data_IF_803308743293
#
_entry.id   IF_803308743293
#
_cell.length_a   1.000
_cell.length_b   1.000
_cell.length_c   1.000
_cell.angle_alpha   90.00
_cell.angle_beta   90.00
_cell.angle_gamma   90.00
#
_symmetry.space_group_name_H-M   'P 1'
#
loop_
_entity.id
_entity.type
_entity.pdbx_description
1 polymer ?
#
# COMPACT_ATOMS: atom_id res chain seq x y z
N UNK A 1 -21.12 18.56 -10.99
CA UNK A 1 -19.95 18.23 -12.62
C UNK A 1 -19.24 17.26 -12.39
N UNK A 2 -19.53 16.22 -12.58
CA UNK A 2 -19.00 14.25 -12.88
C UNK A 2 -17.99 14.57 -13.89
N UNK A 3 -16.60 15.13 -13.61
CA UNK A 3 -16.14 14.73 -14.88
C UNK A 3 -15.47 13.18 -15.09
N UNK A 4 -16.09 12.88 -16.28
CA UNK A 4 -16.05 10.87 -16.48
C UNK A 4 -14.54 11.19 -17.19
N UNK A 5 -13.33 11.23 -16.59
CA UNK A 5 -11.89 11.18 -16.89
C UNK A 5 -11.84 9.87 -17.80
N UNK A 6 -11.73 9.56 -19.12
CA UNK A 6 -10.84 8.83 -19.16
C UNK A 6 -10.73 7.41 -19.24
N UNK A 7 -11.15 6.62 -19.69
CA UNK A 7 -10.61 4.76 -19.58
C UNK A 7 -9.28 4.57 -20.28
N UNK A 8 -8.61 4.75 -18.91
CA UNK A 8 -6.99 3.99 -18.75
C UNK A 8 -7.74 2.45 -18.85
N UNK A 9 -6.92 2.00 -19.93
CA UNK A 9 -6.79 0.38 -19.91
C UNK A 9 -6.86 -0.02 -17.99
N UNK A 10 -7.58 -0.60 -17.95
CA UNK A 10 -7.63 -1.16 -16.24
C UNK A 10 -6.41 -2.33 -16.34
N UNK A 11 -5.27 -1.81 -15.55
CA UNK A 11 -4.42 -2.88 -14.57
C UNK A 11 -4.69 -3.74 -15.05
N UNK A 12 -4.18 -4.99 -15.58
CA UNK A 12 -3.65 -6.24 -15.36
C UNK A 12 -3.38 -6.42 -13.90
N UNK A 13 -4.55 -7.10 -13.09
CA UNK A 13 -4.49 -7.77 -11.31
C UNK A 13 -3.26 -8.18 -11.94
N UNK A 14 -1.79 -7.79 -11.12
CA UNK A 14 -1.19 -9.11 -10.72
C UNK A 14 -1.30 -10.26 -9.80
N UNK A 15 -0.46 -11.04 -10.44
CA UNK A 15 -0.21 -12.44 -9.79
C UNK A 15 -0.30 -12.04 -8.38
N UNK A 16 0.54 -11.59 -8.12
CA UNK A 16 0.90 -11.61 -6.27
C UNK A 16 0.45 -9.97 -6.16
N UNK A 17 0.39 -9.76 -4.82
CA UNK A 17 -0.02 -8.60 -4.33
C UNK A 17 1.30 -7.68 -4.33
N UNK A 18 1.39 -6.11 -5.17
CA UNK A 18 2.38 -5.13 -4.99
C UNK A 18 2.14 -4.04 -4.03
N UNK A 19 3.19 -4.11 -2.99
CA UNK A 19 3.12 -3.08 -2.45
C UNK A 19 4.51 -1.28 -3.33
N UNK A 20 3.61 -0.81 -3.53
CA UNK A 20 4.31 0.62 -4.18
C UNK A 20 4.68 1.50 -2.88
N UNK A 21 5.89 2.02 -2.64
CA UNK A 21 6.33 2.20 -1.79
C UNK A 21 7.68 3.62 -2.34
N UNK A 22 7.37 4.78 -1.25
CA UNK A 22 8.33 5.90 -1.98
C UNK A 22 9.87 5.25 -1.16
N UNK A 23 11.09 5.16 -1.93
CA UNK A 23 12.45 4.71 -1.74
C UNK A 23 12.88 6.19 -1.04
N UNK A 24 12.89 7.15 -1.13
CA UNK A 24 13.32 8.47 -0.33
C UNK A 24 12.52 8.83 0.97
N UNK A 25 11.49 7.49 1.46
CA UNK A 25 10.80 7.91 2.41
C UNK A 25 11.47 7.32 3.34
N UNK A 26 12.16 7.63 4.44
CA UNK A 26 12.83 6.84 5.62
C UNK A 26 11.69 5.69 6.58
N UNK A 27 10.48 6.33 6.51
CA UNK A 27 9.60 5.36 7.11
C UNK A 27 9.61 3.52 6.23
N UNK A 28 8.65 4.35 4.77
CA UNK A 28 8.50 3.67 3.69
C UNK A 28 9.69 2.17 3.52
N UNK A 29 11.14 3.03 4.20
CA UNK A 29 12.17 2.05 3.81
C UNK A 29 12.56 1.20 5.00
N UNK A 30 12.08 1.91 6.19
CA UNK A 30 12.45 1.16 7.54
C UNK A 30 10.97 -0.06 8.01
N UNK A 31 10.19 0.17 7.05
CA UNK A 31 8.60 -0.77 6.74
C UNK A 31 8.85 -2.11 5.80
N UNK A 32 9.42 -1.47 4.60
CA UNK A 32 9.73 -2.32 3.48
C UNK A 32 10.81 -3.43 3.97
N UNK A 33 11.64 -3.52 4.53
CA UNK A 33 12.63 -4.05 5.48
C UNK A 33 12.21 -4.97 6.43
N UNK A 34 11.38 -4.55 7.35
CA UNK A 34 10.81 -5.17 8.13
C UNK A 34 9.92 -6.24 7.14
N UNK A 35 9.45 -5.84 6.33
CA UNK A 35 8.40 -6.68 5.62
C UNK A 35 8.79 -7.74 5.00
N UNK A 36 9.95 -7.45 4.08
CA UNK A 36 11.03 -8.48 3.87
C UNK A 36 11.04 -9.46 4.45
N UNK A 37 11.69 -8.98 5.77
CA UNK A 37 12.23 -9.87 6.86
C UNK A 37 10.91 -10.70 6.95
N UNK A 38 10.02 -10.70 7.32
CA UNK A 38 8.25 -10.95 7.89
C UNK A 38 7.99 -12.00 6.42
N UNK A 39 8.05 -11.42 5.42
CA UNK A 39 7.58 -12.04 3.96
C UNK A 39 8.66 -12.97 3.96
N UNK A 40 8.98 -14.26 4.83
CA UNK A 40 10.04 -15.82 3.98
C UNK A 40 9.68 -15.81 2.83
N UNK A 41 8.70 -15.90 2.36
CA UNK A 41 7.98 -16.70 1.41
C UNK A 41 7.26 -16.01 0.06
N UNK A 42 8.74 -14.69 0.06
CA UNK A 42 8.24 -13.71 -0.62
C UNK A 42 6.97 -13.58 -1.76
N UNK A 43 5.63 -13.71 -0.61
CA UNK A 43 4.51 -13.61 -1.48
C UNK A 43 3.88 -11.93 -2.00
N UNK A 44 4.82 -11.36 -1.57
CA UNK A 44 4.70 -9.52 -1.80
C UNK A 44 5.78 -9.14 -2.73
N UNK A 45 4.81 -8.86 -3.96
CA UNK A 45 6.54 -7.56 -4.44
C UNK A 45 6.62 -6.73 -4.36
N UNK A 46 7.53 -6.32 -4.07
CA UNK A 46 8.20 -4.58 -3.53
C UNK A 46 8.47 -4.05 -4.83
N UNK A 47 7.92 -2.89 -4.81
CA UNK A 47 8.01 -1.79 -6.22
C UNK A 47 8.35 -0.19 -5.51
N UNK A 48 9.25 -0.04 -5.70
CA UNK A 48 9.71 1.75 -5.55
C UNK A 48 8.92 2.20 -6.62
N UNK A 49 8.61 3.51 -5.92
CA UNK A 49 7.58 4.31 -6.88
C UNK A 49 8.38 5.13 -8.15
N UNK A 50 9.88 4.96 -7.54
CA UNK A 50 10.67 5.49 -9.19
C UNK A 50 10.82 4.32 -10.03
N UNK A 51 10.20 3.09 -9.73
CA UNK A 51 9.90 2.30 -11.18
C UNK A 51 8.36 2.63 -12.24
N UNK A 52 8.67 2.48 -13.21
CA UNK A 52 7.76 3.06 -14.40
C UNK A 52 6.71 2.04 -14.43
N UNK A 53 6.68 1.15 -14.06
CA UNK A 53 5.51 -0.38 -13.58
C UNK A 53 4.41 0.38 -12.01
N UNK A 54 5.57 1.18 -11.45
CA UNK A 54 4.02 1.65 -10.35
C UNK A 54 2.95 2.47 -10.83
N UNK A 55 2.71 3.40 -11.98
CA UNK A 55 1.63 4.01 -12.68
C UNK A 55 0.87 3.23 -13.32
N UNK A 56 1.47 2.28 -14.05
CA UNK A 56 1.10 1.39 -15.09
C UNK A 56 0.02 0.30 -13.92
N UNK A 57 0.87 -0.20 -12.74
CA UNK A 57 0.07 -1.19 -12.18
C UNK A 57 -1.14 -0.34 -11.04
N UNK A 58 -1.07 0.73 -10.84
CA UNK A 58 -2.02 1.50 -10.03
C UNK A 58 -3.01 2.46 -10.33
N UNK A 59 -2.79 2.25 -12.12
CA UNK A 59 -3.63 3.28 -12.46
C UNK A 59 -3.66 4.80 -11.81
N UNK A 60 -2.86 5.25 -10.76
CA UNK A 60 -2.71 6.21 -10.03
C UNK A 60 -1.36 7.23 -10.99
N UNK A 61 -2.03 8.92 -10.54
CA UNK A 61 -0.97 9.74 -11.02
C UNK A 61 0.42 9.64 -9.45
N UNK A 62 1.67 9.72 -10.04
CA UNK A 62 2.58 9.63 -9.49
C UNK A 62 2.54 10.44 -7.80
N UNK A 63 1.67 11.80 -7.86
CA UNK A 63 1.46 12.45 -7.31
C UNK A 63 0.96 12.39 -5.88
N UNK A 64 -0.07 11.02 -6.59
CA UNK A 64 -1.24 10.54 -4.94
C UNK A 64 -0.32 9.40 -4.89
N UNK A 65 0.78 8.39 -5.78
CA UNK A 65 1.45 6.99 -5.11
C UNK A 65 2.65 7.72 -3.93
N UNK A 66 2.81 9.22 -4.29
CA UNK A 66 3.97 9.93 -3.27
C UNK A 66 3.11 10.01 -1.99
N UNK A 67 1.86 10.13 -1.84
CA UNK A 67 0.98 10.89 -0.63
C UNK A 67 1.13 9.53 0.62
N UNK A 68 0.83 8.15 0.42
CA UNK A 68 1.00 7.38 0.84
C UNK A 68 1.40 5.89 0.70
N UNK A 69 2.21 4.62 1.09
CA UNK A 69 2.15 3.63 0.59
C UNK A 69 0.56 2.85 -0.45
N UNK A 70 1.15 2.53 -1.24
CA UNK A 70 0.00 1.62 -2.23
C UNK A 70 0.21 0.09 -2.25
N UNK A 71 -1.16 -0.48 -1.75
CA UNK A 71 -0.66 -1.82 -2.40
C UNK A 71 -1.79 -2.00 -3.59
N UNK A 72 -1.35 -2.79 -4.87
CA UNK A 72 -2.56 -3.56 -5.47
C UNK A 72 -2.71 -4.99 -5.37
N UNK A 73 -3.85 -4.96 -5.17
CA UNK A 73 -4.39 -6.15 -4.91
C UNK A 73 -4.28 -7.19 -5.93
N UNK A 74 -4.30 -8.20 -5.76
CA UNK A 74 -4.57 -9.47 -7.28
C UNK A 74 -5.80 -9.96 -7.65
N UNK A 75 -6.90 -9.46 -6.16
CA UNK A 75 -8.40 -9.51 -6.51
C UNK A 75 -8.73 -8.46 -7.27
N UNK A 76 -7.97 -7.48 -7.92
CA UNK A 76 -8.77 -6.50 -8.38
C UNK A 76 -8.84 -5.32 -7.66
N UNK A 77 -8.08 -4.16 -7.15
CA UNK A 77 -7.59 -2.76 -6.23
C UNK A 77 -6.93 -2.43 -6.16
N UNK A 78 -7.21 -1.34 -5.88
CA UNK A 78 -5.53 -0.71 -5.01
C UNK A 78 -5.68 0.22 -3.74
N UNK A 79 -5.22 0.08 -3.11
CA UNK A 79 -5.48 -0.07 -1.27
C UNK A 79 -4.60 0.90 -1.28
N UNK A 80 -4.72 2.47 -0.32
CA UNK A 80 -3.80 3.32 0.28
C UNK A 80 -3.92 3.22 1.49
N UNK A 81 -2.32 4.02 2.58
CA UNK A 81 -2.64 3.87 3.84
C UNK A 81 -2.70 2.74 4.31
N UNK A 82 -3.48 2.88 5.66
CA UNK A 82 -3.97 2.09 6.33
C UNK A 82 -4.70 0.70 5.89
N UNK A 83 -5.94 1.09 4.86
CA UNK A 83 -6.39 0.31 4.03
C UNK A 83 -5.44 -0.53 3.30
N UNK A 84 -4.13 -0.09 3.05
CA UNK A 84 -3.14 -0.67 2.22
C UNK A 84 -1.65 -2.17 2.87
N UNK A 85 -1.94 -1.59 4.52
CA UNK A 85 -1.89 -2.24 5.52
C UNK A 85 -2.04 -3.05 5.56
N UNK A 86 -3.83 -2.83 5.68
CA UNK A 86 -4.31 -4.14 5.87
C UNK A 86 -4.61 -5.35 4.81
N UNK A 87 -5.00 -4.91 3.26
CA UNK A 87 -4.67 -5.22 2.80
C UNK A 87 -3.39 -6.54 2.52
N UNK A 88 -1.93 -5.72 2.77
CA UNK A 88 -1.04 -6.69 2.75
C UNK A 88 -1.02 -7.53 4.21
N UNK A 89 -1.43 -7.46 4.56
CA UNK A 89 -1.02 -8.23 6.32
C UNK A 89 -1.81 -9.32 5.83
N UNK A 90 -3.29 -9.64 4.56
CA UNK A 90 -3.70 -10.90 4.72
C UNK A 90 -2.72 -11.99 3.88
N UNK A 91 -1.96 -11.26 3.38
CA UNK A 91 -0.81 -12.14 2.74
C UNK A 91 0.57 -12.62 3.40
N UNK A 92 0.56 -12.01 4.65
CA UNK A 92 1.60 -12.16 5.61
C UNK A 92 1.26 -13.30 7.28
N UNK A 93 2.36 -14.19 7.14
CA UNK A 93 1.96 -15.16 8.43
C UNK A 93 1.81 -14.40 9.69
N UNK A 94 0.61 -14.50 9.74
CA UNK A 94 -0.25 -13.83 11.33
C UNK A 94 -0.90 -12.71 11.04
N UNK A 95 -1.13 -12.59 9.68
CA UNK A 95 -1.77 -11.33 9.18
C UNK A 95 -3.25 -11.38 9.62
N UNK A 96 -4.06 -12.38 9.92
CA UNK A 96 -5.02 -13.31 10.27
C UNK A 96 -5.66 -12.31 11.74
N UNK A 97 -4.80 -12.34 12.02
CA UNK A 97 -4.91 -11.25 14.14
C UNK A 97 -4.97 -9.47 13.64
N UNK A 98 -4.49 -9.15 12.75
CA UNK A 98 -4.97 -7.64 12.07
C UNK A 98 -6.59 -7.54 11.82
N UNK A 99 -6.63 -8.74 10.62
CA UNK A 99 -7.35 -8.83 9.67
C UNK A 99 -8.86 -8.65 10.89
N UNK A 100 -8.45 -9.46 11.99
CA UNK A 100 -9.47 -9.83 12.55
C UNK A 100 -9.85 -8.36 13.61
N UNK A 101 -8.84 -7.63 14.53
CA UNK A 101 -8.71 -6.64 15.05
C UNK A 101 -9.52 -5.40 13.62
N UNK A 102 -8.86 -5.63 12.67
CA UNK A 102 -9.28 -4.30 11.47
C UNK A 102 -11.09 -4.67 10.69
N UNK A 103 -11.65 -5.73 11.37
CA UNK A 103 -12.56 -6.46 11.19
C UNK A 103 -13.67 -5.93 11.86
N UNK A 104 -13.16 -5.16 13.12
CA UNK A 104 -14.49 -4.55 14.28
C UNK A 104 -14.68 -3.40 13.41
N UNK A 105 -16.06 -2.69 13.13
CA UNK A 105 -16.71 -1.65 12.86
C UNK A 105 -16.43 -0.86 13.59
N UNK A 106 -15.56 0.31 13.07
CA UNK A 106 -14.42 1.79 14.01
C UNK A 106 -13.56 1.65 14.05
N UNK A 107 -12.79 0.79 13.85
CA UNK A 107 -11.63 0.13 13.72
C UNK A 107 -10.75 0.98 12.96
N UNK A 108 -11.19 1.16 11.21
CA UNK A 108 -10.58 1.38 10.26
C UNK A 108 -10.52 3.02 10.40
N UNK A 109 -11.17 4.12 11.15
CA UNK A 109 -10.79 5.18 10.80
C UNK A 109 -9.67 5.53 11.92
N UNK A 110 -9.68 4.60 13.16
CA UNK A 110 -8.70 4.85 13.96
C UNK A 110 -7.51 4.84 13.06
N UNK A 111 -7.59 3.26 12.60
CA UNK A 111 -5.92 2.66 12.00
C UNK A 111 -5.89 3.69 10.80
N UNK A 112 -6.71 4.71 10.02
CA UNK A 112 -6.15 6.12 9.12
C UNK A 112 -5.34 7.00 9.74
N UNK A 113 -6.04 7.23 11.06
CA UNK A 113 -5.63 8.45 11.98
C UNK A 113 -4.33 8.23 12.89
N UNK A 114 -3.78 6.38 13.07
CA UNK A 114 -3.19 6.28 13.76
C UNK A 114 -1.32 6.30 12.41
N UNK A 115 -2.03 5.46 11.76
CA UNK A 115 -0.74 5.33 9.79
C UNK A 115 -0.77 6.97 9.75
N UNK A 116 -1.76 8.05 9.69
CA UNK A 116 -1.48 9.19 9.59
C UNK A 116 -0.46 10.68 10.79
N UNK A 117 -0.99 9.89 11.68
CA UNK A 117 -0.01 10.50 12.97
C UNK A 117 1.52 9.57 12.55
N UNK A 118 1.70 8.41 12.43
CA UNK A 118 3.26 7.39 11.96
C UNK A 118 3.95 8.31 10.87
N UNK A 119 2.95 8.66 9.64
CA UNK A 119 3.25 8.97 8.83
C UNK A 119 4.30 10.72 8.74
N UNK A 120 3.35 11.45 9.98
CA UNK A 120 3.59 12.62 10.16
C UNK A 120 4.95 12.69 11.19
N UNK A 121 5.05 11.99 11.53
CA UNK A 121 5.87 11.38 12.66
C UNK A 121 7.54 10.72 12.18
N UNK A 122 6.97 10.01 11.21
CA UNK A 122 8.18 9.37 10.82
C UNK A 122 8.76 9.49 9.33
N UNK A 123 7.82 10.38 8.70
CA UNK A 123 8.61 10.73 7.12
C UNK A 123 7.87 12.65 7.37
N UNK A 124 9.03 13.43 6.52
CA UNK A 124 9.58 12.87 5.47
C UNK A 124 10.62 13.23 6.05
N UNK A 125 12.08 12.34 5.55
CA UNK A 125 13.89 12.51 5.52
C UNK A 125 13.72 13.77 4.73
N UNK A 126 14.29 15.48 5.73
CA UNK A 126 14.96 16.34 4.93
C UNK A 126 16.07 15.73 4.03
#
# INVERSE_FOLDING_TARGET
MRVAGRVGTAPIPPIRPVLIYDASCGFCRRWVGRLRRWDRRARIDLLPLDDARAVALSGQPVERLRLAAHVVSPLGGVFAGAAAARELFRYLPGGRCVEALTAIPGMMPIAERTYAWIARQWGPAH
#
